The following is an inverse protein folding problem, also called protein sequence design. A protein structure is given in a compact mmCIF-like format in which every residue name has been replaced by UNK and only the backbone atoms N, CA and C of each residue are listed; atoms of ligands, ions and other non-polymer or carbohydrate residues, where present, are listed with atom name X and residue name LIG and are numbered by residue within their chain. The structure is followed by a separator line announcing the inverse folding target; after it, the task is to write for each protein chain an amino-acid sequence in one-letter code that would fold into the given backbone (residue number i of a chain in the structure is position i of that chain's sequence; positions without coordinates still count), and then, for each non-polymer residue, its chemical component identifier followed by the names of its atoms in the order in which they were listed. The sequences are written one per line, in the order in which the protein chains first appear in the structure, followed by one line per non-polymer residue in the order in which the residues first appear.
data_IF_315471228978
#
_entry.id   IF_315471228978
#
_cell.length_a   1.000
_cell.length_b   1.000
_cell.length_c   1.000
_cell.angle_alpha   90.00
_cell.angle_beta   90.00
_cell.angle_gamma   90.00
#
_symmetry.space_group_name_H-M   'P 1'
#
loop_
_entity.id
_entity.type
_entity.pdbx_description
1 polymer ?
#
# COMPACT_ATOMS: atom_id res chain seq x y z
N UNK A 1 -13.38 5.03 39.78
CA UNK A 1 -11.91 5.24 39.43
C UNK A 1 -11.58 4.18 38.66
N UNK A 2 -11.57 3.23 39.61
CA UNK A 2 -11.09 1.49 38.44
C UNK A 2 -11.61 1.07 37.34
N UNK A 3 -12.78 1.35 36.95
CA UNK A 3 -13.69 1.09 35.77
C UNK A 3 -13.00 1.58 34.94
N UNK A 4 -12.52 3.04 35.32
CA UNK A 4 -12.52 4.40 34.57
C UNK A 4 -10.93 3.58 33.64
N UNK A 5 -10.04 3.60 34.58
CA UNK A 5 -8.56 2.82 34.39
C UNK A 5 -9.10 2.01 33.33
N UNK A 6 -9.21 0.65 34.01
CA UNK A 6 -9.69 -0.54 33.34
C UNK A 6 -9.71 -0.29 32.11
N UNK A 7 -11.20 0.47 31.44
CA UNK A 7 -11.59 0.83 30.16
C UNK A 7 -10.51 1.45 29.73
N UNK A 8 -9.71 2.53 30.07
CA UNK A 8 -8.94 3.53 29.69
C UNK A 8 -7.14 2.51 28.99
N UNK A 9 -7.18 1.62 29.76
CA UNK A 9 -5.27 0.48 29.69
C UNK A 9 -6.10 -0.43 28.30
N UNK A 10 -7.55 -0.56 28.28
CA UNK A 10 -7.91 -1.77 27.09
C UNK A 10 -8.13 -0.90 26.02
N UNK A 11 -8.54 0.24 25.84
CA UNK A 11 -8.53 1.49 24.82
C UNK A 11 -6.96 1.02 24.20
N UNK A 12 -6.17 1.76 25.06
CA UNK A 12 -4.88 1.96 25.01
C UNK A 12 -4.14 1.00 24.15
N UNK A 13 -4.36 -0.43 24.95
CA UNK A 13 -4.06 -1.94 24.44
C UNK A 13 -4.54 -2.56 22.90
N UNK A 14 -5.85 -1.87 22.68
CA UNK A 14 -6.46 -2.35 21.62
C UNK A 14 -5.53 -1.05 20.38
N UNK A 15 -5.25 0.24 20.92
CA UNK A 15 -5.30 1.46 19.80
C UNK A 15 -3.30 0.75 19.31
N UNK A 16 -2.61 0.25 20.27
CA UNK A 16 -1.31 -0.15 20.14
C UNK A 16 -1.19 -1.37 19.33
N UNK A 17 -2.57 -2.20 18.79
CA UNK A 17 -2.89 -3.22 18.31
C UNK A 17 -3.17 -2.75 16.73
N UNK A 18 -4.02 -1.90 16.53
CA UNK A 18 -4.36 -1.56 15.38
C UNK A 18 -3.56 -0.74 14.62
N UNK A 19 -2.47 0.73 15.49
CA UNK A 19 -1.72 1.16 14.70
C UNK A 19 -0.33 0.69 13.61
N UNK A 20 0.03 -0.17 13.77
CA UNK A 20 0.79 -0.99 12.85
C UNK A 20 -0.04 -1.38 12.00
N UNK A 21 -1.00 -2.00 11.77
CA UNK A 21 -1.59 -2.19 10.60
C UNK A 21 -2.11 -0.82 9.65
N UNK A 22 -2.91 -0.17 10.60
CA UNK A 22 -2.96 1.32 9.90
C UNK A 22 -1.37 2.05 9.73
N UNK A 23 -0.44 2.29 10.07
CA UNK A 23 1.08 2.35 9.16
C UNK A 23 1.14 1.74 7.69
N UNK A 24 1.19 0.31 8.21
CA UNK A 24 1.07 -0.39 6.78
C UNK A 24 0.26 -0.13 5.79
N UNK A 25 -0.92 -0.10 5.81
CA UNK A 25 -2.34 0.50 4.87
C UNK A 25 -1.79 2.11 4.17
N UNK A 26 -1.16 2.84 4.93
CA UNK A 26 -0.64 3.90 4.62
C UNK A 26 0.11 3.83 3.89
N UNK A 27 1.27 2.95 3.98
CA UNK A 27 2.83 2.75 3.38
C UNK A 27 2.11 2.15 1.96
N UNK A 28 0.99 1.30 2.27
CA UNK A 28 0.50 0.12 0.82
C UNK A 28 -0.08 0.97 -0.14
N UNK A 29 -0.91 2.32 0.47
CA UNK A 29 -1.74 3.31 0.25
C UNK A 29 -0.43 4.39 -1.08
N UNK A 30 0.42 4.91 0.01
CA UNK A 30 1.68 5.70 -0.70
C UNK A 30 2.74 4.80 -1.62
N UNK A 31 2.87 3.87 -1.49
CA UNK A 31 3.32 2.78 -2.91
C UNK A 31 2.49 2.90 -4.22
N UNK A 32 1.07 2.31 -3.74
CA UNK A 32 0.46 2.83 -4.77
C UNK A 32 0.10 3.72 -5.90
N UNK A 33 0.20 4.60 -4.99
CA UNK A 33 0.27 6.47 -5.25
C UNK A 33 1.62 6.88 -6.31
N UNK A 34 2.58 6.45 -5.56
CA UNK A 34 4.24 6.72 -6.39
C UNK A 34 3.93 5.98 -7.97
N UNK A 35 4.21 4.95 -7.36
CA UNK A 35 3.77 3.68 -8.77
C UNK A 35 3.01 4.43 -9.84
N UNK A 36 1.81 4.98 -9.67
CA UNK A 36 0.82 5.10 -10.70
C UNK A 36 1.79 6.34 -11.23
N UNK A 37 2.12 7.59 -10.16
CA UNK A 37 2.40 8.83 -10.59
C UNK A 37 3.65 8.92 -11.76
N UNK A 38 4.77 7.42 -10.95
CA UNK A 38 5.79 7.48 -12.13
C UNK A 38 5.43 6.84 -13.62
N UNK A 39 4.20 5.90 -13.56
CA UNK A 39 3.44 5.68 -14.42
C UNK A 39 3.81 6.63 -15.64
N UNK A 40 2.71 7.39 -15.05
CA UNK A 40 1.82 9.07 -15.27
C UNK A 40 3.10 9.66 -16.01
N UNK A 41 4.04 9.85 -15.32
CA UNK A 41 5.25 11.12 -15.88
C UNK A 41 6.08 10.22 -17.20
N UNK A 42 6.21 8.36 -16.87
CA UNK A 42 7.13 8.00 -17.43
C UNK A 42 5.96 7.95 -18.83
N UNK A 43 4.62 7.76 -19.14
CA UNK A 43 3.62 7.65 -19.97
C UNK A 43 3.61 6.14 -20.33
N UNK A 44 4.40 5.02 -19.47
CA UNK A 44 4.54 3.79 -19.64
C UNK A 44 4.61 3.05 -18.41
N UNK A 45 4.15 1.57 -17.97
CA UNK A 45 4.35 1.04 -17.11
C UNK A 45 5.12 -0.22 -17.77
N UNK A 46 6.79 -0.26 -17.56
CA UNK A 46 7.98 -0.95 -17.93
C UNK A 46 9.06 -1.01 -16.59
N UNK A 47 10.09 -1.19 -17.01
CA UNK A 47 11.51 -1.03 -16.34
C UNK A 47 11.20 0.18 -15.31
N UNK A 48 10.75 1.84 -15.19
CA UNK A 48 10.74 2.75 -14.70
C UNK A 48 10.16 2.47 -13.47
N UNK A 49 8.72 2.01 -13.63
CA UNK A 49 7.75 1.62 -12.64
C UNK A 49 8.58 0.35 -11.99
N UNK A 50 8.69 -0.59 -12.30
CA UNK A 50 9.82 -1.71 -11.82
C UNK A 50 11.25 -0.98 -10.97
N UNK A 51 11.45 -0.19 -11.22
CA UNK A 51 12.77 0.37 -10.35
C UNK A 51 12.28 1.07 -9.55
N UNK A 52 11.04 2.05 -9.62
CA UNK A 52 10.81 2.86 -8.19
C UNK A 52 9.81 1.45 -7.46
N UNK A 53 9.45 0.42 -8.20
CA UNK A 53 8.82 -0.54 -7.29
C UNK A 53 9.78 -1.38 -5.94
N UNK A 54 11.07 -1.01 -6.96
CA UNK A 54 12.30 -1.90 -6.04
C UNK A 54 12.52 -0.76 -5.10
N UNK A 55 13.03 0.71 -5.75
CA UNK A 55 13.11 1.33 -4.39
C UNK A 55 12.14 1.39 -3.65
N UNK A 56 10.93 1.93 -3.79
CA UNK A 56 9.56 1.65 -2.46
C UNK A 56 9.73 0.57 -1.52
N UNK A 57 9.96 -1.22 -2.27
CA UNK A 57 10.39 -2.08 -1.57
C UNK A 57 11.46 -2.04 -0.46
N UNK A 58 12.51 -1.43 -0.75
CA UNK A 58 13.57 -0.85 0.11
C UNK A 58 13.37 -0.07 1.20
N UNK A 59 12.50 1.49 0.91
CA UNK A 59 12.24 2.35 1.55
C UNK A 59 11.38 1.71 2.81
N UNK A 60 10.07 1.06 2.45
CA UNK A 60 9.37 0.68 3.48
C UNK A 60 9.70 -0.50 4.10
N UNK A 61 10.45 -1.47 3.81
CA UNK A 61 10.67 -2.97 4.05
C UNK A 61 9.31 -3.39 3.86
N UNK A 62 8.55 -3.37 2.66
CA UNK A 62 7.05 -4.32 2.71
C UNK A 62 7.30 -4.92 1.20
N UNK A 63 7.09 -6.14 1.24
CA UNK A 63 6.90 -6.83 0.07
C UNK A 63 5.62 -6.96 -0.49
N UNK A 64 4.89 -6.24 -1.26
CA UNK A 64 3.53 -6.10 -1.69
C UNK A 64 3.54 -6.82 -3.22
N UNK A 65 2.40 -7.76 -3.12
CA UNK A 65 2.39 -8.02 -4.40
C UNK A 65 1.63 -6.90 -5.38
N UNK A 66 2.13 -6.31 -6.55
CA UNK A 66 2.21 -5.32 -7.60
C UNK A 66 0.87 -5.70 -8.62
N UNK A 67 0.00 -5.37 -9.27
CA UNK A 67 -0.60 -5.66 -10.32
C UNK A 67 -0.89 -4.20 -11.25
N UNK A 68 -1.12 -4.32 -12.46
CA UNK A 68 -0.94 -3.32 -13.28
C UNK A 68 -2.29 -3.82 -14.30
N UNK A 69 -3.26 -2.91 -14.53
CA UNK A 69 -4.36 -3.17 -15.16
C UNK A 69 -3.99 -3.34 -16.73
N UNK A 70 -2.85 -2.53 -17.12
CA UNK A 70 -2.25 -2.63 -18.19
C UNK A 70 -0.51 -2.44 -18.13
N UNK A 71 -0.18 -2.78 -18.81
CA UNK A 71 1.23 -2.88 -18.99
C UNK A 71 1.95 -2.32 -20.71
N UNK A 72 2.97 -1.36 -20.60
CA UNK A 72 3.49 -0.87 -21.77
C UNK A 72 3.35 0.83 -22.14
N UNK A 73 3.34 0.83 -23.40
CA UNK A 73 2.82 2.44 -23.25
C UNK A 73 1.46 2.58 -22.70
N UNK A 74 1.40 3.89 -22.31
CA UNK A 74 -0.10 4.78 -21.98
C UNK A 74 -0.27 5.17 -22.45
N UNK A 75 -1.17 5.29 -23.73
CA UNK A 75 -1.71 6.58 -24.15
C UNK A 75 -2.15 7.43 -23.79
N UNK A 76 -2.43 8.72 -24.32
CA UNK A 76 -3.09 9.94 -23.61
C UNK A 76 -4.35 9.16 -23.67
N UNK A 77 -5.14 10.50 -22.37
CA UNK A 77 -6.45 10.00 -21.99
C UNK A 77 -6.85 8.41 -21.65
N UNK A 78 -5.23 7.37 -21.60
CA UNK A 78 -6.13 6.13 -21.13
C UNK A 78 -5.69 5.53 -19.47
N UNK A 79 -6.91 5.41 -18.98
CA UNK A 79 -6.46 5.25 -17.11
C UNK A 79 -6.06 3.93 -17.14
N UNK A 80 -4.67 4.23 -16.68
CA UNK A 80 -3.81 2.82 -16.44
C UNK A 80 -4.25 2.36 -14.23
N UNK A 81 -4.65 1.49 -14.21
CA UNK A 81 -4.88 1.41 -12.69
C UNK A 81 -3.59 0.38 -11.79
N UNK A 82 -3.02 0.47 -10.92
CA UNK A 82 -2.22 -0.41 -10.35
C UNK A 82 -3.12 -0.41 -8.17
N UNK A 83 -2.96 -2.28 -8.67
CA UNK A 83 -3.19 -2.77 -7.55
C UNK A 83 -1.99 -3.39 -6.65
N UNK A 84 -2.02 -3.14 -5.12
CA UNK A 84 -0.94 -3.65 -4.33
C UNK A 84 -1.69 -3.93 -3.10
N UNK A 85 -1.11 -5.18 -3.31
CA UNK A 85 -1.57 -5.82 -2.24
C UNK A 85 -1.00 -7.06 -1.20
N UNK A 86 -0.28 -6.28 0.06
CA UNK A 86 -0.10 -6.58 1.12
C UNK A 86 -0.34 -7.59 1.99
N UNK A 87 0.00 -8.92 2.95
CA UNK A 87 -0.37 -9.18 3.46
C UNK A 87 0.21 -9.22 4.77
N UNK A 88 -0.27 -9.00 5.88
CA UNK A 88 0.56 -8.85 7.39
C UNK A 88 0.22 -10.00 8.38
N UNK A 89 0.45 -10.29 9.06
CA UNK A 89 -0.11 -10.79 10.59
C UNK A 89 -0.20 -9.83 11.54
N UNK A 90 -1.59 -9.66 12.00
CA UNK A 90 -1.91 -9.00 13.17
C UNK A 90 -1.83 -9.59 14.58
N UNK A 91 -0.93 -10.29 15.08
CA UNK A 91 -0.81 -10.29 16.88
C UNK A 91 -2.14 -10.29 17.60
N UNK A 92 -2.50 -11.26 18.08
CA UNK A 92 -3.35 -10.98 19.39
C UNK A 92 -2.56 -10.78 20.72
N UNK A 93 -2.88 -10.45 22.27
CA UNK A 93 -2.43 -10.00 23.09
C UNK A 93 -2.03 -11.15 23.42
N UNK A 94 -0.47 -11.00 24.42
CA UNK A 94 0.22 -12.47 24.60
C UNK A 94 0.40 -13.35 23.87
N UNK A 95 0.40 -13.85 22.47
CA UNK A 95 0.65 -14.55 21.53
C UNK A 95 -0.28 -15.59 21.53
N UNK A 96 -1.49 -14.72 21.51
CA UNK A 96 -3.11 -15.62 21.58
C UNK A 96 -3.31 -15.90 20.11
N UNK A 97 -2.22 -15.90 19.13
CA UNK A 97 -2.34 -16.28 17.84
C UNK A 97 -1.71 -15.09 16.92
N UNK A 98 -1.74 -15.01 15.46
CA UNK A 98 -1.78 -13.97 14.33
C UNK A 98 -2.68 -14.13 13.71
N UNK A 99 -3.37 -13.17 13.40
CA UNK A 99 -4.49 -13.45 11.81
C UNK A 99 -3.66 -12.73 10.74
N UNK A 100 -3.64 -13.26 9.55
CA UNK A 100 -3.11 -12.75 8.53
C UNK A 100 -4.39 -11.70 8.18
N UNK A 101 -3.96 -10.67 7.70
CA UNK A 101 -5.19 -9.40 7.17
C UNK A 101 -4.35 -8.85 5.86
N UNK A 102 -5.09 -9.06 4.61
CA UNK A 102 -5.08 -8.67 3.75
C UNK A 102 -5.17 -7.03 3.25
N UNK A 103 -3.91 -6.07 3.44
CA UNK A 103 -4.04 -4.71 2.85
C UNK A 103 -4.10 -3.90 1.44
N UNK A 104 -4.94 -3.73 1.04
CA UNK A 104 -5.34 -3.87 -0.39
C UNK A 104 -5.40 -1.90 -0.62
N UNK A 105 -4.11 -1.57 -1.17
CA UNK A 105 -4.79 -0.15 -2.52
C UNK A 105 -4.74 -0.25 -3.75
N UNK A 106 -5.30 0.51 -4.32
CA UNK A 106 -6.04 0.69 -5.89
C UNK A 106 -5.46 2.07 -6.09
N UNK A 107 -4.79 2.81 -6.88
CA UNK A 107 -4.54 4.13 -7.54
C UNK A 107 -4.65 4.06 -9.22
N UNK A 108 -5.48 4.74 -9.54
CA UNK A 108 -5.63 5.11 -11.05
C UNK A 108 -5.03 6.39 -11.50
N UNK A 109 -4.99 6.26 -12.68
CA UNK A 109 -4.01 7.88 -13.19
C UNK A 109 -4.35 7.95 -14.64
N UNK A 110 -4.15 8.88 -15.11
CA UNK A 110 -4.55 9.08 -16.33
C UNK A 110 -2.63 9.62 -17.09
N UNK A 111 -2.68 8.99 -18.44
CA UNK A 111 -1.70 9.57 -19.17
C UNK A 111 -1.53 11.43 -19.82
N UNK A 112 -0.79 11.56 -19.09
CA UNK A 112 -0.72 13.06 -19.83
C UNK A 112 0.33 13.21 -21.41
N UNK A 113 0.98 12.13 -21.47
CA UNK A 113 2.05 12.29 -22.01
C UNK A 113 1.36 11.44 -23.80
N UNK A 114 1.73 12.74 -24.50
CA UNK A 114 1.16 12.80 -25.98
C UNK A 114 1.91 11.64 -27.10
N UNK A 115 1.95 10.40 -27.09
CA UNK A 115 3.10 9.21 -27.66
C UNK A 115 2.41 9.71 -29.36
N UNK A 116 3.58 10.10 -30.28
CA UNK A 116 3.55 10.65 -31.91
C UNK A 116 3.63 8.70 -32.16
#
# INVERSE_FOLDING_TARGET
MAVLVLCAMLVIALAVQVFPAYIAKQQVDTFASELIREAEIAGRVGSETTTQEQLLRERTGLEPEVTWSKTGKIQLNEEVTVTVTYEMNIGLFAGFGSFPVTLQAQATGKSEVYWK
#
